data_IF_932140719316
#
_entry.id   IF_932140719316
#
_cell.length_a   1.000
_cell.length_b   1.000
_cell.length_c   1.000
_cell.angle_alpha   90.00
_cell.angle_beta   90.00
_cell.angle_gamma   90.00
#
_symmetry.space_group_name_H-M   'P 1'
#
loop_
_entity.id
_entity.type
_entity.pdbx_description
1 polymer ?
#
# COMPACT_ATOMS: atom_id res chain seq x y z
N UNK A 1 16.44 4.19 -3.20
CA UNK A 1 15.61 2.91 -2.36
C UNK A 1 14.94 2.51 -3.67
N UNK A 2 13.35 2.67 -3.07
CA UNK A 2 12.44 2.42 -4.37
C UNK A 2 12.84 1.60 -5.49
N UNK A 3 13.72 2.60 -6.63
CA UNK A 3 14.15 2.10 -7.90
C UNK A 3 15.03 0.54 -7.24
N UNK A 4 16.04 0.54 -6.55
CA UNK A 4 17.27 -0.67 -6.20
C UNK A 4 15.88 -1.74 -5.96
N UNK A 5 15.54 -1.42 -5.14
CA UNK A 5 14.06 -2.35 -4.35
C UNK A 5 13.08 -3.21 -5.60
N UNK A 6 12.66 -2.10 -6.31
CA UNK A 6 12.14 -2.35 -7.75
C UNK A 6 12.67 -3.41 -8.46
N UNK A 7 13.99 -2.98 -9.48
CA UNK A 7 14.87 -3.78 -9.83
C UNK A 7 15.30 -4.94 -9.20
N UNK A 8 15.53 -4.90 -7.70
CA UNK A 8 15.53 -6.48 -7.20
C UNK A 8 14.34 -7.72 -7.59
N UNK A 9 13.02 -7.08 -7.14
CA UNK A 9 12.14 -7.53 -7.02
C UNK A 9 11.24 -8.58 -7.82
N UNK A 10 12.51 -8.43 -9.52
CA UNK A 10 11.94 -9.40 -10.33
C UNK A 10 12.28 -10.77 -10.17
N UNK A 11 13.38 -10.78 -8.83
CA UNK A 11 14.23 -11.79 -8.57
C UNK A 11 14.15 -12.28 -6.94
N UNK A 12 13.53 -11.61 -6.74
CA UNK A 12 13.65 -11.65 -4.69
C UNK A 12 12.33 -10.62 -4.11
N UNK A 13 11.29 -11.77 -3.49
CA UNK A 13 10.35 -11.00 -2.87
C UNK A 13 10.76 -10.29 -1.97
N UNK A 14 10.39 -8.79 -1.93
CA UNK A 14 10.62 -7.84 -0.65
C UNK A 14 9.15 -7.57 0.59
N UNK A 15 9.17 -8.03 1.61
CA UNK A 15 8.39 -7.59 2.59
C UNK A 15 9.43 -5.83 3.22
N UNK A 16 8.29 -5.29 3.21
CA UNK A 16 8.67 -3.81 3.27
C UNK A 16 7.51 -3.35 4.40
N UNK A 17 7.77 -3.28 5.42
CA UNK A 17 6.90 -2.21 6.77
C UNK A 17 7.16 -0.58 6.31
N UNK A 18 6.56 -0.18 6.30
CA UNK A 18 6.41 1.07 5.74
C UNK A 18 5.39 1.95 6.13
N UNK A 19 5.40 3.21 6.93
CA UNK A 19 4.14 4.42 6.94
C UNK A 19 4.20 5.50 5.89
N UNK A 20 5.78 5.12 4.91
CA UNK A 20 5.79 6.37 3.81
C UNK A 20 4.37 6.13 2.61
N UNK A 21 3.89 7.17 2.29
CA UNK A 21 2.70 6.87 1.28
C UNK A 21 3.63 6.87 -0.05
N UNK A 22 4.94 7.72 -0.52
CA UNK A 22 5.73 7.28 -1.39
C UNK A 22 5.94 5.81 -1.70
N UNK A 23 6.20 4.82 -0.31
CA UNK A 23 6.43 3.57 -0.78
C UNK A 23 5.62 2.87 -1.04
N UNK A 24 4.16 2.84 -0.04
CA UNK A 24 3.00 2.49 -0.14
C UNK A 24 2.49 2.48 -1.58
N UNK A 25 2.60 3.52 -2.35
CA UNK A 25 2.38 3.91 -3.90
C UNK A 25 3.60 2.79 -4.65
N UNK A 26 4.06 2.43 -4.27
CA UNK A 26 5.53 1.30 -4.54
C UNK A 26 4.98 0.12 -5.15
N UNK A 27 3.50 -0.45 -4.22
CA UNK A 27 4.20 -1.91 -3.62
C UNK A 27 2.89 -2.25 -5.02
N UNK A 28 2.83 -3.84 -5.16
CA UNK A 28 1.79 -4.38 -5.85
C UNK A 28 0.71 -4.88 -5.36
N UNK A 29 1.20 -4.52 -3.67
CA UNK A 29 0.39 -5.23 -3.22
C UNK A 29 0.36 -4.64 -1.49
N UNK A 30 -0.50 -4.19 -0.90
CA UNK A 30 -0.39 -3.15 0.40
C UNK A 30 -1.09 -4.28 1.55
N UNK A 31 -0.44 -4.59 2.54
CA UNK A 31 -1.37 -5.14 3.68
C UNK A 31 -1.02 -4.23 5.07
N UNK A 32 -2.34 -3.49 5.29
CA UNK A 32 -2.66 -2.38 6.13
C UNK A 32 -2.92 -3.65 7.85
N UNK A 33 -2.53 -3.23 8.57
CA UNK A 33 -2.31 -3.84 9.79
C UNK A 33 -3.03 -2.89 10.68
N UNK A 34 -4.39 -3.34 11.50
CA UNK A 34 -5.23 -2.23 12.11
C UNK A 34 -5.67 -2.85 13.50
N UNK A 35 -5.63 -2.11 14.71
CA UNK A 35 -6.27 -2.81 15.75
C UNK A 35 -7.56 -2.05 16.12
N UNK A 36 -8.46 -3.54 16.00
CA UNK A 36 -9.78 -2.96 15.99
C UNK A 36 -10.26 -3.00 17.54
N UNK A 37 -9.18 -4.19 18.03
CA UNK A 37 -9.36 -3.91 19.38
C UNK A 37 -8.25 -4.00 20.40
N UNK A 38 -8.09 -3.17 21.85
CA UNK A 38 -6.88 -2.88 22.69
C UNK A 38 -5.85 -4.68 22.19
N UNK A 39 -4.99 -4.89 21.97
CA UNK A 39 -4.39 -6.26 21.69
C UNK A 39 -4.15 -6.74 20.62
N UNK A 40 -5.42 -6.56 19.94
CA UNK A 40 -5.70 -7.48 18.76
C UNK A 40 -5.40 -7.00 17.41
N UNK A 41 -4.51 -6.90 16.68
CA UNK A 41 -4.21 -6.89 15.16
C UNK A 41 -4.96 -7.16 14.26
N UNK A 42 -5.88 -6.63 13.16
CA UNK A 42 -6.19 -7.58 12.03
C UNK A 42 -5.57 -6.98 10.57
N UNK A 43 -5.59 -7.78 9.66
CA UNK A 43 -4.93 -7.69 8.49
C UNK A 43 -5.89 -7.28 7.61
N UNK A 44 -5.72 -6.13 6.87
CA UNK A 44 -6.58 -5.98 5.53
C UNK A 44 -5.11 -6.10 4.57
N UNK A 45 -6.00 -6.88 2.82
CA UNK A 45 -5.06 -6.75 2.08
C UNK A 45 -5.70 -5.77 0.69
N UNK A 46 -4.87 -4.78 0.61
CA UNK A 46 -5.20 -4.39 -0.87
C UNK A 46 -4.04 -4.60 -2.34
N UNK A 47 -4.60 -4.75 -3.15
CA UNK A 47 -3.95 -5.11 -4.43
C UNK A 47 -4.03 -3.54 -5.02
N UNK A 48 -2.96 -3.32 -5.27
CA UNK A 48 -2.87 -1.84 -6.66
C UNK A 48 -2.82 -2.19 -7.29
N UNK A 49 -3.95 -1.74 -8.47
CA UNK A 49 -4.17 -1.86 -9.38
C UNK A 49 -2.89 -1.15 -10.38
N UNK A 50 -2.33 -1.69 -11.34
CA UNK A 50 -1.38 -0.80 -12.08
C UNK A 50 -1.60 0.40 -12.83
N UNK A 51 -1.50 1.32 -12.24
CA UNK A 51 -1.69 2.77 -12.59
C UNK A 51 -0.61 2.55 -14.01
N UNK A 52 -0.92 2.58 -15.11
CA UNK A 52 -0.40 3.33 -16.52
C UNK A 52 -0.09 4.49 -16.54
N UNK A 53 1.25 5.40 -16.99
CA UNK A 53 1.61 6.60 -16.84
C UNK A 53 0.74 7.68 -17.26
N UNK A 54 -0.48 8.30 -16.58
CA UNK A 54 -0.91 9.59 -16.78
C UNK A 54 -0.75 10.51 -15.77
N UNK A 55 -0.43 11.48 -16.15
CA UNK A 55 -0.24 12.54 -15.36
C UNK A 55 -1.01 13.69 -14.92
N UNK A 56 -1.11 14.08 -13.63
CA UNK A 56 -1.37 15.32 -13.32
C UNK A 56 -2.52 15.41 -12.37
N UNK A 57 -2.49 15.62 -10.92
CA UNK A 57 -3.42 16.80 -10.07
C UNK A 57 -5.04 15.64 -10.00
N UNK A 58 -5.30 15.22 -8.96
CA UNK A 58 -5.73 15.81 -7.88
C UNK A 58 -5.51 15.79 -6.67
N UNK A 59 -5.30 16.74 -5.24
CA UNK A 59 -4.99 17.07 -4.12
C UNK A 59 -6.04 17.03 -3.29
N UNK A 60 -7.23 16.59 -3.71
CA UNK A 60 -8.54 15.79 -2.81
C UNK A 60 -9.13 14.91 -2.91
N UNK A 61 -8.29 13.61 -3.69
CA UNK A 61 -8.70 12.30 -3.23
C UNK A 61 -8.55 11.67 -2.11
N UNK A 62 -9.57 11.57 -1.34
CA UNK A 62 -9.21 10.57 0.19
C UNK A 62 -8.63 9.29 -0.35
N UNK A 63 -7.34 9.46 0.40
CA UNK A 63 -6.20 7.86 0.69
C UNK A 63 -7.10 6.89 0.58
N UNK A 64 -7.26 5.58 -0.19
CA UNK A 64 -8.10 4.76 -0.20
C UNK A 64 -8.42 4.38 1.18
N UNK A 65 -9.85 5.11 1.72
CA UNK A 65 -10.12 4.64 2.52
C UNK A 65 -10.01 3.31 3.28
N UNK A 66 -9.59 2.59 3.97
CA UNK A 66 -9.30 1.94 5.22
C UNK A 66 -11.05 0.94 5.19
N UNK A 67 -11.33 0.49 4.25
CA UNK A 67 -13.01 0.17 3.55
C UNK A 67 -13.09 -0.22 5.18
N UNK A 68 -14.40 0.65 5.40
CA UNK A 68 -14.89 0.04 6.69
C UNK A 68 -16.08 -1.35 6.34
N UNK A 69 -15.13 -2.12 6.96
CA UNK A 69 -15.63 -3.60 7.18
C UNK A 69 -16.67 -3.33 8.12
N UNK A 70 -17.51 -2.94 7.75
CA UNK A 70 -19.08 -3.06 8.61
C UNK A 70 -20.18 -3.73 7.88
N UNK A 71 -20.19 -4.96 7.86
CA UNK A 71 -21.57 -6.06 7.42
C UNK A 71 -20.51 -6.83 6.33
#
# INVERSE_FOLDING_TARGET
FRRLVQDMSDQTQFVIITHSKTTMAAAQTLYGVTMQEPGVSKLVSVRMAERGPTATARRDEPEPAMVGIGR
#
